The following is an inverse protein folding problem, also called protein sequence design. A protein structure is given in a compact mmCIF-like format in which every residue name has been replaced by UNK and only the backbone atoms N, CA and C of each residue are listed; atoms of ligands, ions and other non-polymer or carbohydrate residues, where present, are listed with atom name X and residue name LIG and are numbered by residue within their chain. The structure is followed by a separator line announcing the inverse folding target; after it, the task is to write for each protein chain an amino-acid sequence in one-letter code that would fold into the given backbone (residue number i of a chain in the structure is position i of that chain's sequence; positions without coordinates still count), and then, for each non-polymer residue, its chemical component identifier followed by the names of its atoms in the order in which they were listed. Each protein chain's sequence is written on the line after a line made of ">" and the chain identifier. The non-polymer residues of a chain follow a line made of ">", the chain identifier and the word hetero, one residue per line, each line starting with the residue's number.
data_IF_924738256657
#
_entry.id   IF_924738256657
#
_cell.length_a   1.000
_cell.length_b   1.000
_cell.length_c   1.000
_cell.angle_alpha   90.00
_cell.angle_beta   90.00
_cell.angle_gamma   90.00
#
_symmetry.space_group_name_H-M   'P 1'
#
loop_
_entity.id
_entity.type
_entity.pdbx_description
1 polymer ?
#
# COMPACT_ATOMS: atom_id res chain seq x y z
N UNK A 1 1.21 13.65 11.88
CA UNK A 1 1.34 15.00 12.38
C UNK A 1 0.17 15.53 12.31
N UNK A 2 -0.11 16.11 13.91
CA UNK A 2 -1.44 16.24 13.91
C UNK A 2 -1.01 18.29 14.01
N UNK A 3 -2.09 19.08 13.26
CA UNK A 3 -1.47 20.79 13.75
C UNK A 3 -3.12 21.13 13.71
N UNK A 4 -2.50 22.50 14.29
CA UNK A 4 -4.00 23.94 13.95
C UNK A 4 -3.20 25.18 13.59
N UNK A 5 -3.91 25.63 12.86
CA UNK A 5 -3.41 26.82 12.02
C UNK A 5 -4.61 27.91 11.66
N UNK A 6 -4.29 29.05 11.96
CA UNK A 6 -4.85 29.91 11.56
C UNK A 6 -4.74 30.62 10.56
N UNK A 7 -5.13 31.91 10.28
CA UNK A 7 -4.16 32.77 9.12
C UNK A 7 -3.40 33.30 9.51
N UNK A 8 -2.64 33.44 10.60
CA UNK A 8 -1.64 33.89 11.57
C UNK A 8 -0.43 33.46 11.66
N UNK A 9 -1.09 31.91 12.38
CA UNK A 9 -0.09 31.00 13.18
C UNK A 9 -0.67 29.36 12.61
N UNK A 10 0.51 28.67 13.14
CA UNK A 10 0.01 27.26 13.14
C UNK A 10 0.81 26.93 14.17
N UNK A 11 0.73 25.56 14.72
CA UNK A 11 1.12 24.40 16.10
C UNK A 11 1.21 23.58 15.14
N UNK A 12 2.07 22.51 15.40
CA UNK A 12 1.98 21.08 15.02
C UNK A 12 2.92 19.93 16.17
N UNK A 13 1.89 19.15 16.76
CA UNK A 13 2.46 17.86 17.78
C UNK A 13 3.19 16.68 16.44
N UNK A 14 4.24 16.49 16.51
CA UNK A 14 4.56 15.37 15.78
C UNK A 14 5.39 14.21 16.56
N UNK A 15 5.56 13.17 16.37
CA UNK A 15 5.83 11.96 16.97
C UNK A 15 7.07 11.60 16.17
N UNK A 16 8.12 11.44 16.59
CA UNK A 16 9.69 11.19 15.96
C UNK A 16 10.11 10.09 16.50
N UNK A 17 9.03 8.91 17.27
CA UNK A 17 9.71 7.56 17.26
C UNK A 17 8.07 7.01 16.75
N UNK A 18 8.63 5.88 15.81
CA UNK A 18 7.43 4.57 15.58
C UNK A 18 6.59 4.44 17.01
N UNK A 19 6.69 3.74 18.11
CA UNK A 19 5.50 3.80 19.10
C UNK A 19 5.18 5.53 19.33
N UNK A 20 5.16 6.33 18.90
CA UNK A 20 4.42 7.64 19.77
C UNK A 20 3.30 8.50 18.55
N UNK A 21 2.55 8.57 18.78
CA UNK A 21 1.19 8.87 18.17
C UNK A 21 0.72 10.34 18.39
N UNK A 22 0.27 11.09 17.61
CA UNK A 22 -0.39 12.43 18.16
C UNK A 22 -1.55 12.52 18.06
N UNK A 23 -2.53 13.18 18.96
CA UNK A 23 -4.09 13.57 18.95
C UNK A 23 -4.26 15.03 18.44
N UNK A 24 -5.23 15.33 17.79
CA UNK A 24 -5.77 16.64 17.76
C UNK A 24 -7.37 16.62 17.89
N UNK A 25 -7.91 17.34 18.65
CA UNK A 25 -9.78 17.76 18.67
C UNK A 25 -9.64 18.71 19.12
N UNK A 26 -11.13 19.02 18.96
CA UNK A 26 -11.23 20.41 19.37
C UNK A 26 -12.28 19.85 21.03
N UNK A 27 -11.82 20.59 22.26
CA UNK A 27 -12.00 20.53 23.33
C UNK A 27 -13.75 21.00 24.06
N UNK A 28 -13.44 22.42 23.26
CA UNK A 28 -15.00 23.31 23.41
C UNK A 28 -14.66 24.23 22.63
N UNK A 29 -15.98 25.42 22.46
CA UNK A 29 -15.73 26.28 21.27
C UNK A 29 -14.30 27.12 21.27
N UNK A 30 -13.51 27.73 20.44
CA UNK A 30 -12.55 28.22 20.28
C UNK A 30 -10.98 27.50 21.19
N UNK A 31 -11.29 26.47 21.70
CA UNK A 31 -10.04 25.81 21.76
C UNK A 31 -10.32 23.90 21.42
N UNK A 32 -8.62 23.96 21.08
CA UNK A 32 -8.08 22.54 20.96
C UNK A 32 -7.21 22.12 21.29
N UNK A 33 -6.75 21.00 21.49
CA UNK A 33 -6.10 20.29 22.30
C UNK A 33 -5.06 19.30 21.26
N UNK A 34 -3.44 19.74 21.16
CA UNK A 34 -2.34 18.77 20.86
C UNK A 34 -1.91 18.03 21.84
N UNK A 35 -1.79 16.37 21.54
CA UNK A 35 -1.16 15.58 22.66
C UNK A 35 -0.27 14.66 21.64
N UNK A 36 1.04 14.05 22.43
CA UNK A 36 1.54 13.13 21.89
C UNK A 36 1.40 12.16 23.17
N UNK A 37 1.54 10.73 22.74
CA UNK A 37 1.40 9.56 23.85
C UNK A 37 1.86 8.75 22.97
N UNK A 38 2.81 7.57 23.55
CA UNK A 38 2.91 6.62 23.43
C UNK A 38 2.00 5.18 23.26
N UNK A 39 2.40 4.06 22.53
CA UNK A 39 1.87 3.01 22.42
C UNK A 39 2.77 1.67 23.20
N UNK A 40 1.71 1.83 24.47
CA UNK A 40 2.69 0.87 25.56
C UNK A 40 2.97 -0.28 25.26
N UNK A 41 1.79 -1.32 24.61
CA UNK A 41 2.16 -2.77 23.96
C UNK A 41 3.43 -2.73 23.08
N UNK A 42 3.92 -1.30 22.42
CA UNK A 42 5.31 -1.55 21.95
C UNK A 42 6.34 -0.73 22.43
N UNK A 43 6.50 -0.89 23.46
CA UNK A 43 7.12 -0.17 24.69
C UNK A 43 7.10 1.60 24.82
N UNK A 44 7.42 1.69 25.77
CA UNK A 44 7.57 3.07 26.60
C UNK A 44 8.47 4.18 26.28
N UNK A 45 9.47 3.39 25.91
CA UNK A 45 10.75 4.21 25.86
C UNK A 45 11.79 3.50 24.66
N UNK A 46 12.62 4.29 23.54
CA UNK A 46 12.55 5.36 23.81
C UNK A 46 11.06 6.25 23.35
N UNK A 47 10.56 7.35 23.47
CA UNK A 47 9.58 7.81 22.98
C UNK A 47 9.85 9.45 23.39
N UNK A 48 10.17 10.54 22.32
CA UNK A 48 10.20 11.52 21.80
C UNK A 48 8.86 11.84 20.56
N UNK A 49 8.80 13.46 20.94
CA UNK A 49 7.99 14.27 20.17
C UNK A 49 8.50 15.92 20.12
N UNK A 50 8.33 16.11 18.60
CA UNK A 50 8.22 17.63 18.76
C UNK A 50 7.16 18.95 18.93
N UNK A 51 7.42 19.94 19.23
CA UNK A 51 6.12 20.77 19.01
C UNK A 51 6.70 21.75 17.90
N UNK A 52 6.14 22.77 16.71
CA UNK A 52 6.48 23.18 15.55
C UNK A 52 5.25 24.06 15.97
N UNK A 53 6.38 25.41 16.04
CA UNK A 53 5.18 26.66 16.12
C UNK A 53 5.70 27.52 15.15
N UNK A 54 5.26 27.98 14.29
CA UNK A 54 5.59 29.02 12.87
C UNK A 54 4.45 29.95 13.18
N UNK A 55 4.75 31.32 12.28
CA UNK A 55 3.84 32.03 11.04
C UNK A 55 3.17 31.16 9.84
N UNK A 56 1.94 31.02 10.07
CA UNK A 56 1.05 30.19 8.98
C UNK A 56 2.07 30.05 7.65
N UNK A 57 2.24 31.64 7.32
CA UNK A 57 3.55 31.61 5.98
C UNK A 57 4.80 30.56 6.03
N UNK A 58 5.11 30.45 6.97
CA UNK A 58 6.18 30.02 7.35
C UNK A 58 6.60 28.47 8.09
N UNK A 59 4.77 27.96 8.05
CA UNK A 59 4.98 26.37 8.81
C UNK A 59 5.42 25.76 7.93
N UNK A 60 5.22 24.94 6.82
CA UNK A 60 5.42 23.91 6.22
C UNK A 60 6.96 24.00 5.97
N UNK A 61 8.29 25.17 6.16
CA UNK A 61 9.24 25.14 5.74
C UNK A 61 9.99 24.77 7.43
N UNK A 62 9.68 25.97 8.34
CA UNK A 62 9.58 25.21 9.40
C UNK A 62 9.72 23.60 9.90
N UNK A 63 8.78 22.65 9.57
CA UNK A 63 8.34 21.74 9.38
C UNK A 63 9.65 20.95 8.70
N UNK A 64 9.73 21.17 7.15
CA UNK A 64 10.92 20.68 6.43
C UNK A 64 12.02 20.94 7.27
N UNK A 65 12.44 21.66 7.87
CA UNK A 65 13.68 21.89 8.80
C UNK A 65 13.55 21.14 10.22
N UNK A 66 12.68 20.87 10.92
CA UNK A 66 12.47 20.42 11.99
C UNK A 66 12.70 18.79 11.58
N UNK A 67 12.75 18.32 10.73
CA UNK A 67 12.57 17.23 10.01
C UNK A 67 13.85 16.87 10.09
N UNK A 68 14.75 17.95 9.13
CA UNK A 68 16.17 17.12 9.28
C UNK A 68 16.89 17.50 10.59
N UNK A 69 16.54 18.09 11.17
CA UNK A 69 17.30 18.70 12.75
C UNK A 69 16.96 17.24 13.60
N UNK A 70 15.74 17.05 13.71
CA UNK A 70 15.47 15.52 14.49
C UNK A 70 16.11 14.13 14.23
N UNK A 71 16.46 14.46 12.44
CA UNK A 71 17.38 13.22 11.89
C UNK A 71 16.22 11.90 11.67
N UNK A 72 14.60 13.05 11.05
CA UNK A 72 13.75 12.07 10.38
C UNK A 72 14.37 11.91 9.10
N UNK A 73 13.55 10.65 8.59
CA UNK A 73 13.16 10.03 7.66
C UNK A 73 12.28 11.45 6.65
N UNK A 74 12.77 11.90 5.35
CA UNK A 74 12.17 13.16 5.13
C UNK A 74 12.70 12.67 3.34
N UNK A 75 12.36 12.40 2.41
CA UNK A 75 12.62 12.02 1.02
C UNK A 75 12.16 13.36 0.75
N UNK A 76 13.46 13.48 -0.26
CA UNK A 76 13.76 14.95 -1.36
C UNK A 76 14.19 14.54 -2.12
N UNK A 77 13.02 14.61 -3.28
CA UNK A 77 12.61 14.01 -4.45
C UNK A 77 13.10 15.24 -5.46
N UNK A 78 14.69 15.34 -6.42
CA UNK A 78 14.82 16.34 -6.97
C UNK A 78 15.42 17.17 -5.96
N UNK A 79 15.89 17.13 -4.61
CA UNK A 79 16.06 18.44 -4.08
C UNK A 79 15.33 18.81 -2.91
N UNK A 80 13.50 19.20 -3.21
CA UNK A 80 12.45 19.23 -3.31
C UNK A 80 12.29 18.72 -1.84
N UNK A 81 11.29 19.30 -0.87
CA UNK A 81 10.92 18.94 0.17
C UNK A 81 9.58 17.97 -0.66
N UNK A 82 9.40 16.79 0.26
CA UNK A 82 8.47 15.43 -0.65
C UNK A 82 7.43 16.16 -1.09
N UNK A 83 6.69 16.41 0.02
CA UNK A 83 5.38 17.14 -0.01
C UNK A 83 5.19 17.93 -0.79
N UNK A 84 6.16 19.25 -1.01
CA UNK A 84 6.30 20.29 -1.80
C UNK A 84 6.86 20.21 -3.76
N UNK A 85 7.02 18.92 -3.54
CA UNK A 85 7.79 18.37 -5.37
C UNK A 85 7.06 18.46 -5.72
N UNK A 86 7.39 18.93 -7.34
CA UNK A 86 6.81 18.67 -8.39
C UNK A 86 6.11 17.14 -8.88
N UNK A 87 6.57 16.16 -8.04
CA UNK A 87 5.86 14.98 -8.34
C UNK A 87 4.98 14.80 -7.40
N UNK A 88 4.98 15.74 -6.29
CA UNK A 88 3.81 15.08 -5.09
C UNK A 88 2.13 16.16 -6.03
N UNK A 89 2.74 17.34 -6.69
CA UNK A 89 2.04 17.82 -7.63
C UNK A 89 1.51 17.45 -8.88
N UNK A 90 2.03 16.66 -9.20
CA UNK A 90 1.02 16.34 -10.25
C UNK A 90 0.49 14.95 -10.52
N UNK A 91 -0.11 14.84 -11.44
CA UNK A 91 -0.91 13.56 -12.06
C UNK A 91 0.42 12.28 -12.19
N UNK A 92 0.15 11.13 -12.43
CA UNK A 92 0.83 10.28 -13.00
C UNK A 92 -0.09 9.23 -14.23
N UNK A 93 0.78 8.57 -15.02
CA UNK A 93 0.06 7.76 -15.76
C UNK A 93 0.09 6.36 -14.74
N UNK A 94 -0.97 6.05 -14.57
CA UNK A 94 -0.85 4.14 -13.57
C UNK A 94 -1.04 3.01 -14.78
N UNK A 95 -0.12 2.16 -15.26
CA UNK A 95 -0.20 1.49 -16.35
C UNK A 95 -0.11 -0.36 -16.14
N UNK A 96 -1.10 -1.18 -16.14
CA UNK A 96 -1.18 -2.26 -15.71
C UNK A 96 -0.42 -3.37 -16.92
N UNK A 97 -0.56 -4.83 -17.26
CA UNK A 97 0.23 -5.41 -18.02
C UNK A 97 0.79 -4.57 -19.10
N UNK A 98 1.83 -3.96 -18.57
CA UNK A 98 3.04 -3.66 -19.17
C UNK A 98 4.13 -4.56 -19.57
N UNK A 99 4.28 -4.46 -21.00
CA UNK A 99 5.34 -5.74 -21.46
C UNK A 99 6.64 -4.94 -21.95
N UNK A 100 7.48 -5.35 -22.11
CA UNK A 100 8.94 -4.63 -22.94
C UNK A 100 8.41 -3.84 -23.93
N UNK A 101 7.88 -4.84 -25.27
CA UNK A 101 7.42 -4.30 -26.31
C UNK A 101 6.36 -3.00 -26.70
N UNK A 102 5.91 -2.89 -25.15
CA UNK A 102 4.80 -2.18 -25.16
C UNK A 102 4.87 -0.34 -24.64
N UNK A 103 6.57 -0.70 -24.17
CA UNK A 103 6.89 0.98 -23.58
C UNK A 103 7.07 2.09 -25.01
N UNK A 104 7.52 1.85 -26.19
CA UNK A 104 6.91 2.91 -26.72
C UNK A 104 5.53 3.37 -27.01
N UNK A 105 4.59 2.86 -26.57
CA UNK A 105 3.00 3.19 -26.99
C UNK A 105 3.25 4.02 -25.42
N UNK A 106 3.57 3.26 -24.37
CA UNK A 106 3.35 4.18 -22.98
C UNK A 106 3.96 5.35 -23.48
N UNK A 107 5.63 5.43 -23.70
CA UNK A 107 5.77 6.68 -23.66
C UNK A 107 5.01 7.57 -24.60
N UNK A 108 4.25 7.29 -25.66
CA UNK A 108 3.78 8.35 -26.65
C UNK A 108 2.65 8.95 -25.71
N UNK A 109 1.87 7.59 -25.22
CA UNK A 109 0.75 8.05 -24.31
C UNK A 109 0.71 9.12 -23.01
N UNK A 110 1.89 8.74 -22.10
CA UNK A 110 2.24 9.49 -21.28
C UNK A 110 2.69 11.18 -21.78
N UNK A 111 3.42 11.28 -22.78
CA UNK A 111 3.47 12.46 -23.27
C UNK A 111 2.56 13.43 -23.51
N UNK A 112 1.28 12.29 -24.35
CA UNK A 112 0.10 12.87 -25.00
C UNK A 112 -0.47 13.94 -23.61
N UNK A 113 -0.58 13.00 -22.42
CA UNK A 113 -1.21 13.34 -21.68
C UNK A 113 -0.73 14.29 -20.40
N UNK A 114 0.70 14.76 -20.91
CA UNK A 114 1.14 15.35 -20.15
C UNK A 114 2.00 15.18 -19.13
N UNK A 115 2.24 13.82 -18.48
CA UNK A 115 2.73 13.25 -17.64
C UNK A 115 3.42 12.87 -17.67
N UNK A 116 3.99 13.38 -16.11
CA UNK A 116 6.07 13.15 -15.91
C UNK A 116 6.47 12.04 -15.62
N UNK A 117 5.27 11.14 -14.84
CA UNK A 117 5.61 9.94 -14.40
C UNK A 117 5.00 8.51 -14.82
N UNK A 118 5.03 7.43 -15.06
CA UNK A 118 4.51 6.43 -15.16
C UNK A 118 4.56 5.34 -13.98
N UNK A 119 3.68 5.05 -13.39
CA UNK A 119 3.52 3.54 -12.65
C UNK A 119 3.07 2.34 -13.17
N UNK A 120 3.98 1.67 -12.44
CA UNK A 120 4.20 0.37 -13.21
C UNK A 120 3.58 -0.61 -12.33
N UNK A 121 2.31 -0.99 -12.89
CA UNK A 121 1.55 -2.23 -12.08
C UNK A 121 1.87 -3.31 -11.29
N UNK A 122 1.71 -3.76 -10.18
CA UNK A 122 2.05 -4.53 -9.96
C UNK A 122 2.52 -6.03 -10.39
N UNK A 123 2.03 -6.36 -11.35
CA UNK A 123 2.42 -7.32 -12.86
C UNK A 123 3.46 -7.52 -12.88
N UNK A 124 4.60 -5.73 -13.32
CA UNK A 124 6.01 -6.03 -13.26
C UNK A 124 6.47 -7.70 -12.44
N UNK A 125 5.90 -7.94 -11.24
CA UNK A 125 6.36 -9.06 -10.61
C UNK A 125 5.10 -10.38 -10.76
N UNK A 126 6.29 -11.65 -10.58
CA UNK A 126 5.21 -12.79 -10.96
C UNK A 126 4.54 -12.79 -9.50
N UNK A 127 4.85 -12.54 -8.46
CA UNK A 127 4.59 -13.22 -6.81
C UNK A 127 4.49 -12.19 -5.96
N UNK A 128 4.04 -11.84 -5.51
CA UNK A 128 4.20 -10.49 -3.83
C UNK A 128 4.94 -11.91 -3.31
N UNK A 129 5.68 -11.47 -2.50
CA UNK A 129 6.91 -12.16 -1.57
C UNK A 129 8.10 -12.26 -2.46
N UNK A 130 8.89 -13.13 -3.22
CA UNK A 130 9.94 -13.14 -3.71
C UNK A 130 10.35 -12.07 -4.89
N UNK A 131 8.97 -11.56 -5.42
CA UNK A 131 8.97 -10.72 -6.64
C UNK A 131 10.43 -10.75 -8.03
N UNK A 132 9.95 -12.05 -8.12
CA UNK A 132 10.40 -12.77 -9.16
C UNK A 132 10.00 -11.33 -10.49
N UNK A 133 11.04 -11.51 -11.35
CA UNK A 133 10.23 -10.15 -12.43
C UNK A 133 9.40 -11.52 -13.43
N UNK A 134 8.19 -10.93 -13.89
CA UNK A 134 7.66 -11.68 -14.91
C UNK A 134 7.94 -11.89 -15.78
N UNK A 135 8.61 -13.35 -16.42
CA UNK A 135 9.24 -13.03 -17.52
C UNK A 135 8.34 -13.38 -18.71
N UNK A 136 6.60 -13.49 -18.50
CA UNK A 136 5.90 -13.11 -19.59
C UNK A 136 5.78 -11.99 -19.92
N UNK A 137 5.87 -10.69 -19.35
CA UNK A 137 6.54 -9.39 -19.67
C UNK A 137 7.20 -9.12 -19.89
N UNK A 138 8.31 -9.58 -19.89
CA UNK A 138 9.47 -8.45 -19.16
C UNK A 138 10.48 -10.56 -19.90
N UNK A 139 10.95 -10.77 -20.94
CA UNK A 139 11.31 -12.21 -21.27
C UNK A 139 12.68 -12.45 -20.98
N UNK A 140 13.59 -11.46 -20.52
CA UNK A 140 14.76 -11.91 -19.95
C UNK A 140 15.41 -11.45 -18.54
N UNK A 141 13.57 -11.62 -17.87
CA UNK A 141 13.82 -11.12 -16.17
C UNK A 141 13.98 -9.68 -16.27
N UNK A 142 14.94 -9.35 -14.83
CA UNK A 142 15.46 -8.17 -14.71
C UNK A 142 16.08 -7.36 -15.47
N UNK A 143 16.67 -7.69 -16.69
CA UNK A 143 17.86 -7.40 -17.63
C UNK A 143 16.66 -6.40 -18.82
N UNK A 144 15.63 -7.34 -18.76
CA UNK A 144 14.44 -6.51 -20.00
C UNK A 144 13.42 -5.80 -18.76
N UNK A 145 13.54 -5.62 -18.42
CA UNK A 145 12.91 -5.03 -17.27
C UNK A 145 13.60 -3.70 -17.10
N UNK A 146 14.89 -3.44 -16.56
CA UNK A 146 15.66 -2.51 -16.79
C UNK A 146 15.93 -1.72 -18.55
N UNK A 147 16.03 -2.84 -19.16
CA UNK A 147 15.47 -1.97 -20.36
C UNK A 147 14.69 -1.34 -20.47
N UNK A 148 13.47 -1.85 -20.13
CA UNK A 148 11.88 -0.76 -20.47
C UNK A 148 12.28 0.47 -19.50
N UNK A 149 12.59 0.17 -18.41
CA UNK A 149 12.47 1.50 -17.38
C UNK A 149 13.45 2.44 -17.87
N UNK A 150 14.37 2.08 -18.17
CA UNK A 150 15.72 2.72 -18.74
C UNK A 150 14.83 3.62 -20.25
N UNK A 151 14.31 2.84 -21.08
CA UNK A 151 13.66 3.79 -22.30
C UNK A 151 12.57 4.87 -21.47
N UNK A 152 11.72 4.51 -20.61
CA UNK A 152 11.24 5.61 -19.89
C UNK A 152 11.75 6.77 -19.18
N UNK A 153 13.06 6.71 -18.89
CA UNK A 153 13.99 7.30 -18.34
C UNK A 153 14.31 8.21 -19.27
N UNK A 154 14.87 7.84 -20.37
CA UNK A 154 15.60 8.27 -21.64
C UNK A 154 14.60 8.67 -22.68
N UNK A 155 13.21 8.67 -22.06
CA UNK A 155 12.20 10.08 -22.77
C UNK A 155 12.05 11.08 -21.80
N UNK A 156 12.34 11.28 -20.79
CA UNK A 156 12.33 11.68 -19.42
C UNK A 156 10.95 12.06 -18.37
N UNK A 157 10.59 10.49 -18.60
CA UNK A 157 9.58 9.85 -17.78
C UNK A 157 10.47 9.34 -16.71
N UNK A 158 9.56 10.04 -15.70
CA UNK A 158 9.92 8.90 -13.96
C UNK A 158 9.39 7.51 -14.11
N UNK A 159 9.78 7.25 -12.91
CA UNK A 159 9.38 5.26 -13.25
C UNK A 159 8.66 4.97 -11.81
N UNK A 160 7.69 4.97 -11.33
CA UNK A 160 7.13 4.22 -10.20
C UNK A 160 7.01 2.76 -10.13
N UNK A 161 6.73 2.40 -9.17
CA UNK A 161 6.51 0.68 -8.72
C UNK A 161 5.57 0.37 -8.08
N UNK A 162 4.40 -0.07 -8.55
CA UNK A 162 3.13 -0.78 -7.90
C UNK A 162 3.39 -1.82 -7.12
N UNK A 163 3.00 -2.25 -5.94
CA UNK A 163 2.85 -3.79 -5.02
C UNK A 163 2.17 -3.79 -3.87
N UNK A 164 1.62 -4.77 -3.31
CA UNK A 164 1.27 -5.01 -1.99
C UNK A 164 2.10 -4.41 -1.16
N UNK A 165 2.16 -4.05 -0.53
CA UNK A 165 3.11 -3.89 0.44
C UNK A 165 4.07 -4.55 1.45
N UNK A 166 2.47 -5.51 2.16
CA UNK A 166 2.62 -6.74 3.50
C UNK A 166 2.44 -7.75 2.91
N UNK A 167 2.12 -7.97 1.16
CA UNK A 167 1.79 -9.41 0.65
C UNK A 167 2.49 -10.03 0.16
N UNK A 168 2.05 -11.66 0.80
CA UNK A 168 2.73 -13.03 0.25
C UNK A 168 1.62 -13.73 -0.31
N UNK A 169 2.06 -13.83 -2.07
CA UNK A 169 0.86 -14.89 -2.74
C UNK A 169 1.05 -15.83 -2.09
N UNK A 170 -0.15 -17.15 -2.05
CA UNK A 170 -0.63 -17.87 -1.81
C UNK A 170 0.57 -19.05 -3.21
N UNK A 171 0.99 -19.34 -3.80
CA UNK A 171 1.82 -19.71 -4.62
C UNK A 171 2.82 -19.69 -4.41
N UNK A 172 3.71 -18.68 -4.12
CA UNK A 172 4.76 -18.06 -3.67
C UNK A 172 5.58 -19.24 -2.75
N UNK A 173 6.87 -19.26 -3.09
CA UNK A 173 7.37 -20.06 -1.98
C UNK A 173 7.47 -19.91 -0.63
N UNK A 174 7.66 -18.69 -0.46
CA UNK A 174 7.39 -18.66 1.35
C UNK A 174 6.13 -19.32 1.72
N UNK A 175 5.13 -19.86 0.93
CA UNK A 175 3.46 -20.24 1.30
C UNK A 175 3.48 -22.15 1.01
N UNK A 176 4.55 -22.71 -0.25
CA UNK A 176 4.35 -23.89 -0.76
C UNK A 176 5.59 -24.33 -1.14
N UNK A 177 6.01 -25.29 -1.28
CA UNK A 177 5.49 -26.49 -0.57
C UNK A 177 5.43 -26.58 0.93
N UNK A 178 6.33 -25.92 1.53
CA UNK A 178 6.05 -25.80 3.56
C UNK A 178 5.69 -24.11 3.37
N UNK A 179 4.90 -24.05 4.39
CA UNK A 179 4.84 -22.70 4.53
C UNK A 179 5.82 -21.68 5.30
N UNK A 180 6.18 -20.78 5.49
CA UNK A 180 7.32 -20.25 6.61
C UNK A 180 6.80 -19.81 7.69
N UNK A 181 6.98 -20.10 8.73
CA UNK A 181 6.85 -19.86 10.51
C UNK A 181 6.34 -18.51 10.51
N UNK A 182 7.23 -17.68 9.55
CA UNK A 182 7.25 -16.15 10.12
C UNK A 182 5.92 -15.49 9.03
N UNK A 183 4.74 -16.12 8.61
CA UNK A 183 3.47 -15.78 8.28
C UNK A 183 2.76 -15.53 9.28
N UNK A 184 2.06 -14.24 8.99
CA UNK A 184 0.77 -13.50 10.22
C UNK A 184 0.61 -15.25 10.75
N UNK A 185 0.45 -14.98 12.35
CA UNK A 185 -0.64 -15.70 12.80
C UNK A 185 -1.57 -14.84 13.52
N UNK A 186 -2.95 -15.00 13.88
CA UNK A 186 -3.88 -13.84 14.50
C UNK A 186 -4.97 -14.90 14.90
N UNK A 187 -4.66 -16.53 15.26
CA UNK A 187 -5.67 -17.24 15.73
C UNK A 187 -4.39 -18.19 16.17
N UNK A 188 -4.57 -19.19 17.86
CA UNK A 188 -4.10 -20.43 17.73
C UNK A 188 -5.10 -20.83 18.35
N UNK A 189 -4.86 -22.87 17.84
CA UNK A 189 -5.28 -23.54 18.88
C UNK A 189 -4.43 -24.93 18.68
N UNK A 190 -5.28 -25.96 19.57
CA UNK A 190 -4.21 -27.25 19.21
C UNK A 190 -5.45 -28.45 18.92
N UNK A 191 -4.67 -29.34 18.44
CA UNK A 191 -5.86 -30.15 18.30
C UNK A 191 -6.14 -31.12 19.24
N UNK A 192 -7.11 -31.39 19.43
CA UNK A 192 -8.05 -32.40 20.65
C UNK A 192 -7.63 -34.12 20.26
N UNK A 193 -7.55 -34.28 19.16
CA UNK A 193 -7.52 -35.40 18.82
C UNK A 193 -6.78 -35.57 17.57
N UNK A 194 -5.50 -37.23 17.45
CA UNK A 194 -4.76 -37.17 16.41
C UNK A 194 -5.71 -36.86 15.32
N UNK A 195 -4.87 -36.69 13.91
CA UNK A 195 -5.76 -37.13 12.80
C UNK A 195 -4.80 -37.38 11.72
N UNK A 196 -5.31 -38.32 11.09
CA UNK A 196 -4.00 -38.42 9.49
C UNK A 196 -4.63 -37.15 8.66
N UNK A 197 -4.06 -37.79 7.48
CA UNK A 197 -3.72 -36.82 6.34
C UNK A 197 -5.06 -36.77 5.47
N UNK A 198 -6.03 -38.06 5.83
CA UNK A 198 -7.65 -37.44 4.98
C UNK A 198 -8.63 -37.05 5.79
N UNK A 199 -8.66 -36.14 6.81
CA UNK A 199 -9.48 -35.81 7.91
C UNK A 199 -10.52 -35.07 6.76
N UNK A 200 -11.45 -34.57 6.84
CA UNK A 200 -12.45 -33.67 6.77
C UNK A 200 -12.89 -32.84 7.85
N UNK A 201 -12.56 -33.39 9.03
CA UNK A 201 -13.26 -32.52 10.68
C UNK A 201 -11.70 -32.60 10.75
N UNK A 202 -11.45 -30.98 11.94
CA UNK A 202 -9.47 -30.95 12.56
C UNK A 202 -10.43 -30.69 13.43
N UNK A 203 -10.55 -31.56 14.72
CA UNK A 203 -11.06 -31.48 16.31
C UNK A 203 -9.99 -30.47 16.94
N UNK A 204 -10.77 -30.06 17.73
CA UNK A 204 -9.80 -28.85 18.52
C UNK A 204 -9.92 -28.86 19.74
N UNK A 205 -9.09 -28.86 20.33
CA UNK A 205 -9.04 -28.69 22.15
C UNK A 205 -10.06 -28.02 22.52
N UNK A 206 -10.47 -27.05 22.29
CA UNK A 206 -11.22 -25.86 22.91
C UNK A 206 -11.92 -24.82 21.12
N UNK A 207 -13.03 -24.17 21.77
CA UNK A 207 -13.53 -23.38 20.63
C UNK A 207 -12.81 -22.68 19.85
N UNK A 208 -13.05 -22.64 18.24
CA UNK A 208 -12.40 -21.95 17.66
C UNK A 208 -13.14 -20.27 17.63
N UNK A 209 -12.83 -20.02 18.42
CA UNK A 209 -14.00 -18.68 18.51
C UNK A 209 -12.92 -17.31 18.19
N UNK A 210 -11.77 -17.74 17.80
CA UNK A 210 -10.91 -16.22 17.80
C UNK A 210 -10.26 -16.70 16.08
N UNK A 211 -10.95 -18.08 15.63
CA UNK A 211 -10.75 -18.06 14.15
C UNK A 211 -11.73 -17.64 13.18
N UNK A 212 -11.18 -17.26 11.79
CA UNK A 212 -12.27 -16.68 11.23
C UNK A 212 -13.46 -17.64 10.64
N UNK A 213 -14.71 -17.24 11.01
CA UNK A 213 -15.81 -18.21 10.49
C UNK A 213 -16.19 -18.45 9.07
N UNK A 214 -15.71 -17.24 8.75
CA UNK A 214 -16.14 -17.65 6.71
C UNK A 214 -14.84 -16.85 6.11
N UNK A 215 -14.59 -16.91 5.14
CA UNK A 215 -13.28 -16.26 3.78
C UNK A 215 -13.30 -15.19 4.35
N UNK A 216 -14.26 -14.38 3.88
CA UNK A 216 -14.60 -13.20 3.66
C UNK A 216 -14.29 -12.55 2.60
N UNK A 217 -13.56 -12.89 1.78
CA UNK A 217 -13.53 -12.64 0.33
C UNK A 217 -11.99 -11.86 -0.02
N UNK A 218 -12.11 -11.12 -0.94
CA UNK A 218 -11.04 -10.01 -0.79
C UNK A 218 -10.35 -9.55 0.14
N UNK A 219 -11.08 -8.69 0.94
CA UNK A 219 -10.57 -8.18 2.71
C UNK A 219 -10.17 -8.91 3.26
N UNK A 220 -11.29 -10.02 3.14
CA UNK A 220 -11.65 -11.31 4.63
C UNK A 220 -10.20 -11.79 4.79
N UNK A 221 -10.15 -11.89 6.58
CA UNK A 221 -9.07 -13.00 6.97
C UNK A 221 -8.34 -14.39 6.49
N UNK A 222 -9.58 -14.90 5.51
CA UNK A 222 -9.51 -16.24 5.11
C UNK A 222 -9.97 -17.25 5.61
N UNK A 223 -9.77 -18.48 5.12
CA UNK A 223 -9.87 -20.20 6.17
C UNK A 223 -9.00 -20.49 6.15
N UNK A 224 -7.50 -20.35 6.71
CA UNK A 224 -6.64 -21.23 6.26
C UNK A 224 -5.93 -21.22 7.74
N UNK A 225 -5.42 -22.58 7.98
CA UNK A 225 -4.55 -23.08 9.27
C UNK A 225 -3.34 -23.61 8.76
N UNK A 226 -2.43 -23.35 9.56
CA UNK A 226 -0.92 -24.27 9.60
C UNK A 226 -1.02 -25.16 10.53
N UNK A 227 -0.76 -26.31 10.34
CA UNK A 227 -0.66 -27.44 11.16
C UNK A 227 0.85 -28.30 10.91
N UNK A 228 1.58 -28.30 11.65
CA UNK A 228 3.32 -28.44 11.14
C UNK A 228 3.61 -27.92 10.39
N UNK A 229 3.55 -28.42 8.76
CA UNK A 229 4.30 -28.06 7.31
C UNK A 229 3.11 -28.18 6.73
N UNK A 230 1.60 -28.25 6.72
CA UNK A 230 0.58 -28.52 6.09
C UNK A 230 -0.33 -27.11 6.20
N UNK A 231 -0.33 -26.91 5.34
CA UNK A 231 -1.75 -25.86 5.03
C UNK A 231 -3.17 -26.19 4.98
N UNK A 232 -4.04 -26.23 5.71
CA UNK A 232 -5.54 -27.12 5.94
C UNK A 232 -6.34 -25.72 5.46
N UNK A 233 -7.03 -25.57 4.47
CA UNK A 233 -8.27 -24.60 4.47
C UNK A 233 -9.99 -25.76 4.89
N UNK A 234 -10.49 -24.80 5.61
CA UNK A 234 -11.80 -25.04 6.50
C UNK A 234 -12.81 -24.32 5.89
N UNK A 235 -14.33 -24.41 5.36
CA UNK A 235 -15.32 -23.96 5.33
C UNK A 235 -16.38 -23.31 6.19
N UNK A 236 -16.08 -23.93 7.45
CA UNK A 236 -16.64 -23.71 8.91
C UNK A 236 -15.80 -23.68 10.42
N UNK A 237 -16.67 -23.42 11.02
CA UNK A 237 -16.46 -23.75 12.47
C UNK A 237 -17.23 -24.16 13.80
N UNK A 238 -16.65 -25.58 14.49
CA UNK A 238 -17.30 -25.99 15.38
C UNK A 238 -17.40 -24.78 16.51
N UNK A 239 -18.59 -24.62 17.39
CA UNK A 239 -18.37 -23.65 18.27
C UNK A 239 -18.85 -24.86 19.68
N UNK A 240 -19.55 -25.76 19.03
CA UNK A 240 -20.09 -26.62 20.18
C UNK A 240 -19.58 -27.47 19.90
N UNK A 241 -19.37 -28.64 20.92
CA UNK A 241 -18.81 -29.93 21.04
C UNK A 241 -19.31 -31.49 20.24
N UNK A 242 -18.62 -31.61 19.41
CA UNK A 242 -17.14 -31.23 19.27
C UNK A 242 -16.46 -30.21 18.44
N UNK A 243 -15.49 -29.40 18.99
CA UNK A 243 -14.93 -28.54 18.19
C UNK A 243 -14.27 -28.32 17.65
N UNK A 244 -14.24 -27.67 16.63
CA UNK A 244 -13.13 -27.60 15.63
C UNK A 244 -13.40 -26.91 14.09
N UNK A 245 -12.71 -27.33 13.06
CA UNK A 245 -12.88 -26.89 11.67
C UNK A 245 -13.29 -27.91 10.97
N UNK A 246 -14.48 -27.37 9.98
CA UNK A 246 -15.75 -28.37 8.89
C UNK A 246 -14.94 -27.87 7.91
N UNK A 247 -15.39 -28.93 6.84
CA UNK A 247 -15.64 -29.19 5.77
C UNK A 247 -13.35 -29.12 5.16
N UNK A 248 -12.76 -29.64 6.13
CA UNK A 248 -11.13 -29.50 6.00
C UNK A 248 -11.01 -29.66 4.12
N UNK A 249 -10.30 -28.69 3.44
CA UNK A 249 -9.44 -29.20 2.49
C UNK A 249 -8.19 -29.58 2.73
N UNK A 250 -7.28 -30.73 2.92
CA UNK A 250 -6.31 -31.10 3.71
C UNK A 250 -5.31 -30.58 2.43
N UNK A 251 -3.69 -30.54 2.70
CA UNK A 251 -2.63 -30.28 1.74
C UNK A 251 -2.56 -28.83 0.63
N UNK A 252 -3.77 -27.96 1.51
CA UNK A 252 -4.31 -27.12 0.67
C UNK A 252 -3.27 -25.91 0.16
N UNK A 253 -3.14 -25.03 -0.71
CA UNK A 253 -2.14 -24.58 -1.79
C UNK A 253 -0.91 -25.22 -2.25
N UNK A 254 -0.96 -26.63 -2.21
CA UNK A 254 0.22 -27.32 -3.00
C UNK A 254 0.97 -27.61 -1.96
N UNK A 255 0.77 -27.73 -0.81
CA UNK A 255 0.97 -28.34 0.79
C UNK A 255 1.18 -29.58 0.79
N UNK A 256 1.49 -30.81 1.82
CA UNK A 256 1.32 -31.69 1.74
C UNK A 256 0.40 -32.48 2.61
N UNK A 257 -0.63 -33.00 2.78
CA UNK A 257 -1.33 -33.52 3.82
C UNK A 257 -0.85 -35.06 4.55
N UNK A 258 -0.79 -34.62 6.23
CA UNK A 258 0.19 -35.32 6.57
C UNK A 258 -0.57 -36.11 8.08
N UNK A 259 -0.45 -36.83 8.51
CA UNK A 259 -0.95 -36.82 9.99
C UNK A 259 -0.33 -36.20 10.92
N UNK A 260 -1.58 -35.56 11.86
CA UNK A 260 -0.63 -34.84 13.09
C UNK A 260 -1.39 -35.16 14.81
N UNK A 261 -0.50 -35.24 15.27
CA UNK A 261 -0.60 -35.74 16.86
C UNK A 261 -1.92 -35.19 17.75
N UNK A 262 -2.24 -35.22 18.72
CA UNK A 262 -3.42 -34.82 19.48
C UNK A 262 -2.50 -33.58 19.85
N UNK A 263 -2.56 -32.49 20.16
CA UNK A 263 -1.70 -31.51 20.96
C UNK A 263 -1.08 -30.22 20.16
N UNK A 264 -1.29 -31.10 18.66
CA UNK A 264 -0.37 -29.89 17.88
C UNK A 264 -0.91 -28.51 17.64
N UNK A 265 -0.18 -27.80 17.45
CA UNK A 265 -0.43 -26.38 17.20
C UNK A 265 -1.23 -26.18 15.82
N UNK A 266 -2.39 -25.50 15.87
CA UNK A 266 -3.11 -25.25 14.93
C UNK A 266 -3.17 -23.71 14.78
N UNK A 267 -2.55 -23.01 13.66
CA UNK A 267 -2.23 -22.17 13.73
C UNK A 267 -3.10 -20.63 12.16
N UNK A 268 -4.04 -19.94 12.59
CA UNK A 268 -4.84 -19.11 12.03
C UNK A 268 -3.95 -18.27 11.16
N UNK A 269 -3.62 -18.50 9.81
CA UNK A 269 -3.07 -17.79 8.75
C UNK A 269 -3.88 -16.31 8.59
N UNK A 270 -2.93 -15.58 8.76
CA UNK A 270 -3.99 -14.35 8.64
C UNK A 270 -3.87 -13.62 6.80
N UNK A 271 -5.25 -13.70 6.12
CA UNK A 271 -5.01 -13.56 4.79
C UNK A 271 -5.60 -11.46 5.16
N UNK A 272 -4.90 -11.07 4.22
CA UNK A 272 -5.63 -9.40 3.66
C UNK A 272 -5.46 -9.50 2.07
N UNK A 273 -6.75 -8.40 1.14
CA UNK A 273 -6.36 -8.12 -0.07
C UNK A 273 -6.18 -10.09 -0.86
N UNK A 274 -6.52 -10.78 -0.43
CA UNK A 274 -6.36 -12.15 -0.55
C UNK A 274 -4.93 -12.77 -1.11
N UNK A 275 -4.13 -11.99 -0.04
CA UNK A 275 -2.83 -12.89 -0.04
C UNK A 275 -2.39 -13.18 1.87
N UNK A 276 -1.25 -13.91 1.81
CA UNK A 276 -1.08 -13.72 3.22
C UNK A 276 -0.44 -13.00 3.70
N UNK A 277 -0.21 -12.17 5.21
CA UNK A 277 1.26 -11.47 5.09
C UNK A 277 2.62 -11.75 5.52
N UNK A 278 3.20 -11.17 5.83
CA UNK A 278 4.52 -11.25 6.64
C UNK A 278 4.76 -10.95 8.07
N UNK A 279 5.28 -11.54 8.85
CA UNK A 279 5.67 -11.35 10.27
C UNK A 279 5.88 -9.88 10.02
N UNK A 280 6.37 -8.44 10.15
CA UNK A 280 7.03 -7.20 10.03
C UNK A 280 7.58 -7.20 11.22
N UNK A 281 7.10 -7.82 12.68
CA UNK A 281 8.50 -8.65 13.77
C UNK A 281 9.24 -9.76 13.57
N UNK A 282 9.72 -10.32 12.48
CA UNK A 282 10.40 -11.28 11.84
C UNK A 282 11.23 -10.41 11.08
N UNK A 283 12.31 -11.59 10.73
CA UNK A 283 13.48 -11.09 9.35
C UNK A 283 13.17 -11.74 8.04
N UNK A 284 11.55 -12.08 7.90
CA UNK A 284 11.14 -12.44 6.28
C UNK A 284 10.72 -10.89 6.08
N UNK A 285 10.27 -10.18 7.25
CA UNK A 285 10.00 -8.70 6.74
C UNK A 285 11.28 -7.70 5.73
N UNK A 286 12.60 -8.12 6.34
CA UNK A 286 13.89 -7.68 6.00
C UNK A 286 13.89 -8.60 4.58
N UNK A 287 13.48 -9.36 4.25
CA UNK A 287 13.47 -10.61 3.08
C UNK A 287 12.89 -10.23 2.05
N UNK A 288 11.28 -10.35 2.35
CA UNK A 288 10.72 -9.73 1.72
C UNK A 288 10.55 -8.09 1.05
N UNK A 289 11.08 -7.48 2.23
CA UNK A 289 11.39 -5.82 1.51
C UNK A 289 12.61 -5.68 0.61
N UNK A 290 13.09 -6.32 0.94
CA UNK A 290 14.61 -6.51 0.19
C UNK A 290 14.47 -6.73 -1.03
N UNK A 291 13.65 -7.99 -1.53
CA UNK A 291 13.13 -8.03 -2.54
C UNK A 291 12.57 -7.35 -3.45
N UNK A 292 11.93 -6.13 -3.30
CA UNK A 292 11.29 -4.89 -3.48
C UNK A 292 12.55 -4.04 -3.71
N UNK A 293 13.02 -3.73 -2.50
CA UNK A 293 14.30 -2.78 -2.49
C UNK A 293 15.21 -2.95 -3.77
N UNK A 294 15.57 -4.50 -3.89
CA UNK A 294 16.79 -4.91 -4.73
C UNK A 294 16.23 -4.26 -6.36
N UNK A 295 14.65 -4.82 -6.71
CA UNK A 295 14.00 -4.08 -8.49
C UNK A 295 14.53 -2.81 -8.22
N UNK A 296 13.38 -1.88 -7.41
CA UNK A 296 13.06 -0.83 -7.57
C UNK A 296 15.07 -0.05 -7.42
N UNK A 297 15.93 -0.22 -6.73
CA UNK A 297 17.55 0.30 -7.31
C UNK A 297 17.74 -0.78 -8.44
N UNK A 298 17.54 -1.47 -8.81
CA UNK A 298 18.36 -2.14 -9.82
C UNK A 298 17.46 -1.76 -11.41
N UNK A 299 16.05 -0.77 -10.97
CA UNK A 299 15.81 0.38 -12.15
C UNK A 299 15.63 1.20 -12.04
N UNK A 300 16.04 1.81 -10.90
CA UNK A 300 16.07 3.28 -10.71
C UNK A 300 15.17 4.26 -10.44
N UNK A 301 14.17 2.94 -9.70
CA UNK A 301 12.93 3.61 -9.30
C UNK A 301 12.44 4.95 -9.08
N UNK A 302 11.66 5.71 -9.30
CA UNK A 302 11.74 7.40 -8.68
C UNK A 302 10.62 7.28 -7.95
N UNK A 303 10.18 6.60 -7.65
CA UNK A 303 8.98 6.22 -6.94
C UNK A 303 8.26 4.90 -6.44
N UNK A 304 7.83 4.15 -5.02
CA UNK A 304 7.31 3.73 -4.65
C UNK A 304 5.54 3.67 -4.33
N UNK A 305 4.63 2.89 -4.90
CA UNK A 305 3.21 3.03 -4.26
C UNK A 305 3.33 2.25 -3.18
N UNK A 306 3.20 2.06 -2.14
CA UNK A 306 2.50 1.04 -0.79
C UNK A 306 1.20 1.10 -0.62
N UNK A 307 0.58 -0.05 -1.57
CA UNK A 307 -0.79 -0.17 -1.84
C UNK A 307 -1.14 -1.71 -0.58
N UNK A 308 -2.37 -1.98 0.05
CA UNK A 308 -2.49 -2.42 0.76
C UNK A 308 -1.98 -2.38 2.39
N UNK A 309 -1.13 -1.18 2.39
CA UNK A 309 -1.32 -0.98 3.74
C UNK A 309 -1.81 -0.60 4.68
N UNK A 310 -3.62 -0.81 4.71
CA UNK A 310 -3.70 -0.34 5.22
C UNK A 310 -4.66 -1.66 6.40
N UNK A 311 -4.47 -2.49 5.75
CA UNK A 311 -4.98 -3.87 6.54
C UNK A 311 -4.24 -4.65 7.16
N UNK A 312 -2.74 -4.52 8.07
CA UNK A 312 -2.10 -5.15 8.93
C UNK A 312 -1.99 -5.98 10.00
N UNK A 313 -1.06 -6.73 10.26
CA UNK A 313 -0.65 -7.21 11.86
C UNK A 313 -1.11 -5.74 13.10
N UNK A 314 -2.26 -6.66 13.86
CA UNK A 314 -1.99 -5.51 14.95
C UNK A 314 -2.49 -4.06 15.16
N UNK A 315 -2.14 -3.11 15.37
CA UNK A 315 -2.00 -2.09 16.07
C UNK A 315 -1.60 -1.56 14.38
N UNK A 316 -2.74 -1.07 13.43
CA UNK A 316 -2.36 -0.24 12.15
C UNK A 316 -1.62 0.57 12.39
N UNK A 317 -1.64 1.50 12.90
CA UNK A 317 -0.83 3.46 12.76
C UNK A 317 0.41 2.60 12.99
N UNK A 318 1.02 1.89 14.12
CA UNK A 318 2.12 1.14 14.80
C UNK A 318 2.23 0.45 13.28
N UNK A 319 2.02 -0.13 12.95
CA UNK A 319 2.86 -1.52 11.84
C UNK A 319 2.89 -1.03 9.88
N UNK A 320 1.60 -0.01 9.93
CA UNK A 320 1.93 0.91 8.74
C UNK A 320 3.22 1.79 8.54
N UNK A 321 3.49 2.32 9.93
CA UNK A 321 4.82 3.27 10.22
C UNK A 321 5.32 2.52 9.84
N UNK A 322 5.95 1.19 10.62
CA UNK A 322 7.21 0.36 11.08
C UNK A 322 7.17 -0.30 9.24
N UNK A 323 6.58 -0.75 8.32
CA UNK A 323 6.58 -1.23 7.27
C UNK A 323 7.00 0.31 6.09
N UNK A 324 6.27 1.00 6.24
CA UNK A 324 6.92 2.40 5.44
C UNK A 324 8.70 2.97 5.92
N UNK A 325 8.90 2.50 6.88
CA UNK A 325 10.18 2.64 7.67
C UNK A 325 10.78 1.83 6.60
N UNK A 326 10.75 0.49 7.10
CA UNK A 326 11.69 -0.97 6.67
C UNK A 326 11.91 -0.53 4.96
N UNK A 327 10.96 0.04 4.29
CA UNK A 327 10.94 0.03 2.93
C UNK A 327 11.95 1.28 2.87
N UNK A 328 11.85 2.05 3.46
CA UNK A 328 12.82 2.98 3.15
C UNK A 328 13.98 3.12 3.17
N UNK A 329 14.28 2.56 4.64
CA UNK A 329 15.40 1.93 5.34
C UNK A 329 16.30 0.90 3.90
N UNK A 330 15.65 -0.14 3.45
CA UNK A 330 16.14 -0.76 2.04
C UNK A 330 16.72 -0.36 1.25
N UNK A 331 16.04 0.75 0.69
CA UNK A 331 16.61 1.63 -0.14
C UNK A 331 17.61 2.25 -0.59
N UNK A 332 18.05 2.12 -1.53
CA UNK A 332 19.51 2.90 -1.92
C UNK A 332 19.26 4.45 -1.95
N UNK A 333 18.62 4.90 -2.46
CA UNK A 333 18.05 6.22 -2.89
C UNK A 333 16.87 6.45 -1.79
N UNK A 334 17.15 7.25 -0.77
CA UNK A 334 16.98 7.72 0.34
C UNK A 334 15.77 9.01 -0.07
N UNK A 335 16.00 9.30 -1.11
CA UNK A 335 15.18 10.73 -1.48
C UNK A 335 13.65 10.01 -2.62
N UNK A 336 13.76 8.31 -2.90
CA UNK A 336 12.77 7.97 -3.48
C UNK A 336 11.36 8.43 -2.98
N UNK A 337 10.57 8.79 -4.17
CA UNK A 337 9.36 9.39 -3.63
C UNK A 337 8.30 8.44 -3.30
N UNK A 338 7.58 8.78 -2.04
CA UNK A 338 6.92 7.85 -1.59
C UNK A 338 5.65 7.81 -1.19
N UNK A 339 4.60 7.05 -1.87
CA UNK A 339 3.08 7.21 -1.88
C UNK A 339 2.26 6.18 -1.57
N UNK A 340 0.97 6.10 -0.38
CA UNK A 340 0.72 5.12 0.10
C UNK A 340 -0.52 5.04 0.10
N UNK A 341 -1.83 4.01 -0.03
CA UNK A 341 -2.91 4.09 0.40
C UNK A 341 -3.15 4.52 1.39
N UNK A 342 -2.30 4.34 2.63
CA UNK A 342 -2.22 5.42 3.78
C UNK A 342 -1.47 5.56 4.46
N UNK A 343 -1.16 6.26 5.57
CA UNK A 343 0.33 6.67 6.72
C UNK A 343 -0.59 6.61 8.08
N UNK A 344 0.30 7.24 8.81
CA UNK A 344 0.55 6.89 10.22
C UNK A 344 1.14 8.04 10.61
N UNK A 345 1.16 8.47 12.16
CA UNK A 345 1.86 9.34 12.53
C UNK A 345 3.62 9.58 12.38
N UNK A 346 3.80 8.48 12.49
CA UNK A 346 5.91 8.61 12.60
C UNK A 346 5.53 8.12 10.75
N UNK A 347 5.09 7.71 10.17
CA UNK A 347 5.34 7.71 8.39
C UNK A 347 4.70 8.88 7.82
N UNK A 348 4.49 9.73 8.51
CA UNK A 348 3.66 10.83 7.50
C UNK A 348 4.94 11.73 7.35
N UNK A 349 5.92 11.69 7.83
CA UNK A 349 7.50 12.23 7.71
C UNK A 349 8.39 11.40 5.94
N UNK A 350 7.57 10.33 6.26
CA UNK A 350 8.23 9.29 5.00
C UNK A 350 7.20 9.64 3.59
N UNK A 351 5.74 9.47 3.82
CA UNK A 351 4.96 9.49 2.95
C UNK A 351 4.72 10.91 2.01
N UNK A 352 4.78 11.34 1.01
CA UNK A 352 4.96 12.26 0.09
C UNK A 352 3.54 12.96 -0.50
N UNK A 353 3.09 11.92 -0.59
CA UNK A 353 1.32 11.71 -0.92
C UNK A 353 0.88 10.93 -0.99
N UNK A 354 -0.52 10.98 -0.40
CA UNK A 354 -1.49 9.78 -0.40
C UNK A 354 -3.00 9.60 -1.51
N UNK A 355 -3.04 8.36 -1.57
CA UNK A 355 -4.18 8.01 -1.90
C UNK A 355 -4.62 6.99 -2.11
N UNK A 356 -6.17 7.01 -1.43
CA UNK A 356 -6.67 5.05 -1.19
C UNK A 356 -8.02 5.93 -1.89
N UNK A 357 -8.31 5.17 -2.81
CA UNK A 357 -9.21 5.87 -4.14
C UNK A 357 -8.75 5.12 -5.28
N UNK A 358 -10.15 4.37 -5.87
CA UNK A 358 -10.09 3.52 -7.15
C UNK A 358 -11.58 3.61 -7.56
N UNK A 359 -11.67 4.46 -8.85
CA UNK A 359 -12.65 4.83 -9.74
C UNK A 359 -12.96 4.27 -10.82
N UNK A 360 -14.28 3.30 -10.24
CA UNK A 360 -14.80 2.56 -11.20
C UNK A 360 -16.00 2.97 -11.45
N UNK A 361 -16.26 2.70 -12.76
CA UNK A 361 -17.82 2.41 -12.98
C UNK A 361 -18.51 4.19 -13.03
N UNK A 362 -19.34 4.63 -12.53
CA UNK A 362 -19.81 6.01 -11.89
C UNK A 362 -18.41 6.86 -11.41
N UNK A 363 -17.51 7.61 -12.14
CA UNK A 363 -16.60 8.20 -11.80
C UNK A 363 -17.06 9.36 -11.30
N UNK A 364 -17.88 9.81 -11.96
CA UNK A 364 -18.24 11.27 -11.62
C UNK A 364 -19.19 10.95 -10.01
N UNK A 365 -19.99 9.95 -9.44
CA UNK A 365 -20.78 9.62 -8.64
C UNK A 365 -19.41 9.84 -7.40
N UNK A 366 -18.43 8.86 -7.73
CA UNK A 366 -17.29 8.65 -6.70
C UNK A 366 -16.42 9.45 -6.63
N UNK A 367 -16.18 10.56 -7.66
CA UNK A 367 -15.37 11.92 -7.52
C UNK A 367 -16.41 12.65 -6.12
N UNK A 368 -17.16 12.59 -6.20
CA UNK A 368 -18.55 13.56 -5.45
C UNK A 368 -18.15 13.19 -3.66
N UNK A 369 -18.45 11.99 -3.85
CA UNK A 369 -17.97 11.42 -2.37
C UNK A 369 -16.59 11.84 -1.94
N UNK A 370 -15.70 11.81 -2.61
CA UNK A 370 -14.30 11.81 -2.64
C UNK A 370 -13.88 12.97 -1.82
N UNK A 371 -14.23 14.32 -2.21
CA UNK A 371 -13.90 15.62 -2.55
C UNK A 371 -13.73 16.15 -1.46
N UNK A 372 -14.78 15.63 -0.10
CA UNK A 372 -14.71 16.48 0.88
C UNK A 372 -13.74 15.87 1.94
N UNK A 373 -13.25 14.98 1.46
CA UNK A 373 -11.25 14.18 2.28
C UNK A 373 -10.67 15.01 1.81
N UNK A 374 -10.67 15.85 0.97
CA UNK A 374 -9.47 16.77 0.30
C UNK A 374 -8.95 17.96 1.48
N UNK A 375 -9.86 18.39 2.02
CA UNK A 375 -9.92 19.19 2.71
C UNK A 375 -9.20 18.60 4.25
N UNK A 376 -9.52 17.65 4.35
CA UNK A 376 -8.44 16.42 5.87
C UNK A 376 -6.96 16.61 4.97
N UNK A 377 -6.74 16.26 3.57
CA UNK A 377 -5.79 16.39 3.39
C UNK A 377 -5.11 17.66 3.41
N UNK A 378 -5.47 18.81 3.27
CA UNK A 378 -4.99 20.22 3.22
C UNK A 378 -4.62 20.67 4.66
N UNK A 379 -5.98 20.29 5.71
CA UNK A 379 -5.45 20.32 7.00
C UNK A 379 -4.15 19.40 7.93
N UNK A 380 -3.51 18.16 6.97
CA UNK A 380 -2.44 16.93 7.45
C UNK A 380 -1.22 17.72 6.65
N UNK A 381 -1.09 19.11 6.08
CA UNK A 381 -0.24 18.84 4.99
C UNK A 381 0.02 18.08 4.07
N UNK A 382 -1.12 17.73 3.40
CA UNK A 382 -0.69 16.14 2.46
C UNK A 382 -0.98 16.82 1.30
N UNK A 383 -0.50 16.72 -0.09
CA UNK A 383 -0.76 17.32 -1.07
C UNK A 383 -2.50 16.78 -1.61
N UNK A 384 -3.40 17.24 -2.71
CA UNK A 384 -4.63 16.47 -2.67
C UNK A 384 -4.54 15.49 -3.84
N UNK A 385 -4.93 14.12 -3.22
CA UNK A 385 -4.67 13.24 -4.51
C UNK A 385 -6.45 13.18 -4.81
N UNK A 386 -7.32 12.68 -5.48
CA UNK A 386 -8.39 12.16 -5.90
C UNK A 386 -8.37 10.30 -6.42
N UNK A 387 -6.95 10.01 -6.31
CA UNK A 387 -7.03 8.59 -6.66
C UNK A 387 -6.82 7.99 -8.11
N UNK A 388 -7.04 7.07 -8.52
CA UNK A 388 -7.11 6.31 -9.41
C UNK A 388 -8.46 6.32 -10.74
N UNK A 389 -8.01 6.74 -11.75
CA UNK A 389 -9.37 6.71 -12.38
C UNK A 389 -9.32 5.95 -13.72
N UNK A 390 -9.55 4.60 -13.79
CA UNK A 390 -9.88 3.63 -14.45
C UNK A 390 -9.91 3.84 -15.74
N UNK A 391 -9.46 4.11 -16.59
CA UNK A 391 -9.96 3.99 -18.47
C UNK A 391 -9.81 2.98 -19.15
N UNK A 392 -11.43 2.10 -18.72
CA UNK A 392 -11.53 1.21 -19.59
C UNK A 392 -13.04 1.06 -20.37
N UNK A 393 -12.50 0.90 -21.34
CA UNK A 393 -13.91 0.61 -22.63
C UNK A 393 -14.86 -0.29 -21.76
N UNK A 394 -16.08 -0.11 -22.03
CA UNK A 394 -16.86 1.02 -22.28
C UNK A 394 -17.27 1.98 -21.03
N UNK A 395 -16.67 1.72 -19.66
CA UNK A 395 -16.73 2.57 -18.30
C UNK A 395 -17.01 3.98 -18.62
N UNK A 396 -15.74 4.33 -18.74
CA UNK A 396 -15.43 6.01 -18.74
C UNK A 396 -15.31 6.48 -20.13
N UNK A 397 -15.63 8.00 -20.16
CA UNK A 397 -15.71 8.62 -21.30
C UNK A 397 -15.03 9.79 -21.01
N UNK A 398 -15.09 11.15 -22.18
CA UNK A 398 -14.18 12.10 -22.18
C UNK A 398 -15.50 13.35 -21.12
N UNK A 399 -16.86 13.11 -21.60
CA UNK A 399 -17.79 14.12 -20.70
C UNK A 399 -17.02 13.84 -19.30
N UNK A 400 -17.25 12.55 -18.83
CA UNK A 400 -16.94 12.45 -17.44
C UNK A 400 -15.56 12.66 -16.94
N UNK A 401 -14.56 12.27 -18.03
CA UNK A 401 -13.36 13.14 -17.21
C UNK A 401 -13.28 14.60 -17.22
N UNK A 402 -13.79 15.10 -18.53
CA UNK A 402 -13.79 16.77 -18.07
C UNK A 402 -14.58 17.46 -16.92
N UNK A 403 -15.35 16.37 -16.72
CA UNK A 403 -16.30 17.27 -15.47
C UNK A 403 -15.09 16.74 -14.12
N UNK A 404 -14.81 15.53 -13.85
CA UNK A 404 -13.70 15.17 -12.81
C UNK A 404 -13.04 16.15 -12.76
N UNK A 405 -12.05 16.32 -14.18
CA UNK A 405 -10.79 17.58 -14.27
C UNK A 405 -10.74 19.47 -13.62
N UNK A 406 -12.70 19.13 -13.71
CA UNK A 406 -13.09 20.48 -13.69
C UNK A 406 -12.63 20.62 -11.88
N UNK A 407 -13.84 19.43 -11.43
CA UNK A 407 -13.51 20.06 -10.38
C UNK A 407 -12.12 19.46 -9.56
N UNK A 408 -11.18 18.71 -9.59
CA UNK A 408 -9.88 18.45 -9.45
C UNK A 408 -9.67 19.74 -9.40
N UNK A 409 -9.60 20.47 -10.68
CA UNK A 409 -8.63 21.69 -10.65
C UNK A 409 -9.20 23.06 -9.62
N UNK A 410 -10.36 23.11 -8.87
CA UNK A 410 -10.77 23.52 -7.95
C UNK A 410 -10.97 23.57 -6.70
N UNK A 411 -9.81 22.44 -6.60
CA UNK A 411 -9.33 22.36 -4.94
C UNK A 411 -7.31 21.81 -5.45
N UNK A 412 -7.17 22.16 -6.34
CA UNK A 412 -5.54 21.89 -6.69
C UNK A 412 -4.84 20.28 -6.59
N UNK A 413 -6.47 19.90 -6.65
CA UNK A 413 -5.68 18.09 -6.61
C UNK A 413 -5.04 17.27 -8.13
N UNK A 414 -4.36 16.60 -7.40
CA UNK A 414 -3.79 15.69 -8.14
C UNK A 414 -4.99 14.34 -8.64
N UNK A 415 -4.52 13.57 -9.95
CA UNK A 415 -5.54 12.62 -10.42
C UNK A 415 -4.56 11.68 -10.96
N UNK A 416 -4.88 10.15 -10.80
CA UNK A 416 -4.24 9.36 -11.60
C UNK A 416 -4.83 8.35 -12.97
N UNK A 417 -4.91 8.30 -13.99
CA UNK A 417 -4.95 7.75 -14.66
C UNK A 417 -4.94 6.34 -15.27
N UNK A 418 -5.78 5.43 -14.79
CA UNK A 418 -5.26 4.07 -14.95
C UNK A 418 -5.64 3.13 -15.81
N UNK A 419 -4.73 2.72 -16.78
CA UNK A 419 -5.07 1.98 -18.17
C UNK A 419 -4.05 0.60 -18.30
N UNK A 420 -4.09 0.30 -19.56
CA UNK A 420 -2.94 -0.51 -19.70
C UNK A 420 -2.64 -0.48 -21.60
N UNK A 421 -1.79 -1.10 -22.09
CA UNK A 421 -1.27 -1.19 -23.55
C UNK A 421 -2.80 -1.62 -24.26
N UNK A 422 -3.32 -2.48 -23.67
CA UNK A 422 -4.57 -3.22 -24.90
C UNK A 422 -6.09 -1.95 -24.60
N UNK A 423 -6.08 -1.20 -23.76
CA UNK A 423 -6.95 0.23 -24.05
C UNK A 423 -6.52 1.05 -24.53
N UNK A 424 -5.19 1.44 -24.31
CA UNK A 424 -4.69 2.39 -25.44
C UNK A 424 -4.66 2.18 -27.05
N UNK A 425 -4.89 1.18 -27.35
CA UNK A 425 -5.50 0.50 -28.92
C UNK A 425 -6.79 0.60 -29.33
N UNK A 426 -8.19 0.07 -28.25
CA UNK A 426 -9.29 0.07 -28.61
C UNK A 426 -10.26 0.89 -27.97
N UNK A 427 -9.55 2.27 -26.70
CA UNK A 427 -10.39 2.91 -26.27
C UNK A 427 -11.10 4.20 -26.99
N UNK A 428 -12.19 4.26 -27.53
CA UNK A 428 -12.80 5.10 -28.87
C UNK A 428 -12.52 6.78 -27.87
N UNK A 429 -12.46 6.82 -26.84
CA UNK A 429 -12.09 8.36 -26.76
C UNK A 429 -10.72 8.45 -25.89
N UNK A 430 -10.22 7.13 -26.26
CA UNK A 430 -8.48 7.52 -25.15
C UNK A 430 -7.69 8.87 -25.52
N UNK A 431 -7.58 9.06 -26.46
CA UNK A 431 -7.38 10.40 -27.30
C UNK A 431 -7.76 11.79 -26.56
N UNK A 432 -8.80 11.82 -26.78
CA UNK A 432 -9.48 12.94 -25.95
C UNK A 432 -9.32 12.88 -24.38
N UNK A 433 -9.43 11.77 -23.42
CA UNK A 433 -9.62 12.14 -22.52
C UNK A 433 -7.68 12.33 -21.97
N UNK A 434 -7.39 11.96 -23.01
CA UNK A 434 -5.27 12.41 -22.58
C UNK A 434 -5.33 13.88 -22.70
N UNK A 435 -5.96 14.02 -23.99
CA UNK A 435 -6.05 15.89 -23.99
C UNK A 435 -6.22 16.71 -23.13
N UNK A 436 -7.53 16.05 -22.50
CA UNK A 436 -8.15 16.85 -21.42
C UNK A 436 -7.30 16.77 -20.12
N UNK A 437 -6.45 15.28 -19.99
CA UNK A 437 -5.75 15.44 -18.83
C UNK A 437 -4.50 16.35 -19.55
N UNK A 438 -4.01 16.35 -20.04
CA UNK A 438 -2.82 17.03 -20.58
C UNK A 438 -3.11 19.06 -20.38
N UNK A 439 -4.05 19.17 -20.82
CA UNK A 439 -5.30 20.65 -20.52
C UNK A 439 -5.23 20.96 -18.90
N UNK A 440 -5.44 19.93 -18.44
CA UNK A 440 -5.54 19.96 -17.08
C UNK A 440 -4.23 20.66 -16.19
N UNK A 441 -2.89 19.40 -16.57
CA UNK A 441 -1.66 19.25 -16.03
C UNK A 441 -1.25 21.39 -16.19
N UNK A 442 -1.29 21.44 -17.48
CA UNK A 442 -1.15 22.56 -17.93
C UNK A 442 -1.52 24.44 -17.47
N UNK A 443 -2.82 24.06 -16.99
CA UNK A 443 -3.14 24.64 -15.94
C UNK A 443 -3.07 24.95 -14.69
N UNK A 444 -2.63 23.71 -13.90
CA UNK A 444 -1.79 23.89 -12.45
C UNK A 444 -0.79 24.29 -12.74
#
# INVERSE_FOLDING_TARGET
>A
MNAYFDDDHAVAVMGTELNVHGHAWAVEEGVAELRAATYPQYGLMPASFGIVVAPRAQFEQTIARFEVAAGLPSPRPGGEWGKASSLAERSYLFITALREDDVEDVIRWAHRGGFGTVLIGGDWSRSHGHHEINTAHFPDGLASFQRACRRLHDAGLRVGLHFLAAAVYLGDPYVTPVPDRRLVIDARGALGEAIDGEADFVPLAEPPAEFAAEDGGYMGRGTYVRIGDEIVQYSALSLEPPYGLLGCVRGALGTVASAHPAGQAVEHLHRSYGYFLYDLDSDLADEVIGNVCRVADAVEADMLYFDGSELLQGDHWYYNAKLQSLYHQGLANKDTFLQGSSYSHASWHLISRMASADGHGDVKGYLDERLPWLVGYEHNLMPADVGWYYVYEPTVTADQFDYILQKCLGYDASISVHTNPTQHAIHPEMGEIFDLVAEYERLR
#
